data_IF_013608945760
#
_entry.id   IF_013608945760
#
_cell.length_a   1.000
_cell.length_b   1.000
_cell.length_c   1.000
_cell.angle_alpha   90.00
_cell.angle_beta   90.00
_cell.angle_gamma   90.00
#
_symmetry.space_group_name_H-M   'P 1'
#
loop_
_entity.id
_entity.type
_entity.pdbx_description
1 polymer ?
#
# COMPACT_ATOMS: atom_id res chain seq x y z
N UNK A 1 20.98 22.84 -12.79
CA UNK A 1 19.56 23.01 -12.13
C UNK A 1 18.67 21.70 -12.61
N UNK A 2 17.60 21.03 -11.68
CA UNK A 2 16.97 19.64 -11.71
C UNK A 2 16.84 19.79 -13.48
N UNK A 3 17.06 18.70 -14.12
CA UNK A 3 16.42 18.48 -15.42
C UNK A 3 17.22 19.31 -16.36
N UNK A 4 18.63 20.12 -16.22
CA UNK A 4 19.57 20.31 -17.37
C UNK A 4 20.80 20.09 -16.51
N UNK A 5 21.35 19.01 -17.28
CA UNK A 5 22.68 18.23 -16.99
C UNK A 5 22.59 16.72 -16.09
N UNK A 6 23.59 16.49 -16.10
CA UNK A 6 23.52 15.44 -15.54
C UNK A 6 23.26 15.18 -13.56
N UNK A 7 22.46 15.28 -13.17
CA UNK A 7 22.94 15.27 -11.23
C UNK A 7 23.05 13.69 -10.98
N UNK A 8 23.58 12.51 -11.77
CA UNK A 8 24.26 11.68 -11.56
C UNK A 8 25.37 11.84 -9.78
N UNK A 9 26.35 12.62 -9.71
CA UNK A 9 27.19 12.76 -8.56
C UNK A 9 26.54 13.72 -7.50
N UNK A 10 25.51 14.54 -7.77
CA UNK A 10 24.84 14.89 -6.59
C UNK A 10 24.43 13.58 -5.91
N UNK A 11 23.33 12.68 -6.62
CA UNK A 11 22.71 12.06 -6.53
C UNK A 11 23.10 10.59 -6.03
N UNK A 12 24.60 10.59 -6.35
CA UNK A 12 25.31 8.92 -6.02
C UNK A 12 25.44 9.83 -4.55
N UNK A 13 26.16 10.86 -4.15
CA UNK A 13 26.62 11.50 -3.21
C UNK A 13 25.87 11.63 -2.02
N UNK A 14 23.95 12.25 -2.29
CA UNK A 14 23.41 11.76 -1.36
C UNK A 14 22.67 10.56 -0.95
N UNK A 15 22.87 9.17 -2.13
CA UNK A 15 22.26 7.97 -1.84
C UNK A 15 23.47 7.54 -0.73
N UNK A 16 24.72 7.93 -1.19
CA UNK A 16 26.04 7.60 -0.17
C UNK A 16 25.79 7.85 0.97
N UNK A 17 25.25 8.91 1.57
CA UNK A 17 25.51 9.59 2.67
C UNK A 17 23.97 8.84 3.58
N UNK A 18 23.03 8.81 2.89
CA UNK A 18 21.97 8.18 3.25
C UNK A 18 22.20 6.91 3.82
N UNK A 19 22.91 5.76 3.04
CA UNK A 19 23.39 4.56 3.39
C UNK A 19 24.13 4.86 4.50
N UNK A 20 25.38 5.66 4.60
CA UNK A 20 26.13 6.06 5.67
C UNK A 20 25.74 6.11 7.03
N UNK A 21 24.63 6.92 7.32
CA UNK A 21 23.70 7.54 8.30
C UNK A 21 23.01 6.22 8.87
N UNK A 22 23.03 5.04 7.81
CA UNK A 22 21.60 4.49 8.42
C UNK A 22 22.71 3.03 9.10
N UNK A 23 24.30 3.27 9.13
CA UNK A 23 25.18 2.51 10.19
C UNK A 23 24.59 2.70 11.59
N UNK A 24 24.66 1.54 12.47
CA UNK A 24 24.25 1.37 13.70
C UNK A 24 25.77 2.43 14.39
N UNK A 25 24.79 3.34 15.47
CA UNK A 25 25.29 4.09 16.10
C UNK A 25 25.04 5.68 15.64
N UNK A 26 24.88 5.71 14.49
CA UNK A 26 24.87 7.27 13.72
C UNK A 26 23.16 7.42 13.89
N UNK A 27 22.34 7.15 14.68
CA UNK A 27 21.20 7.94 15.29
C UNK A 27 21.25 9.34 14.87
N UNK A 28 22.19 10.15 15.55
CA UNK A 28 22.33 11.52 15.39
C UNK A 28 22.52 11.54 14.15
N UNK A 29 23.06 11.32 13.55
CA UNK A 29 23.25 11.69 12.06
C UNK A 29 22.25 11.86 11.13
N UNK A 30 21.55 10.36 11.19
CA UNK A 30 20.67 9.97 10.97
C UNK A 30 19.10 10.78 10.79
N UNK A 31 18.96 11.24 11.66
CA UNK A 31 17.58 12.20 12.44
C UNK A 31 18.79 13.71 11.66
N UNK A 32 19.78 14.01 11.96
CA UNK A 32 20.05 15.15 10.79
C UNK A 32 19.87 15.32 9.69
N UNK A 33 20.14 14.29 8.86
CA UNK A 33 19.72 13.88 7.42
C UNK A 33 18.35 14.06 6.97
N UNK A 34 17.51 13.55 7.52
CA UNK A 34 16.44 13.08 7.39
C UNK A 34 15.64 14.35 7.48
N UNK A 35 15.87 15.68 8.68
CA UNK A 35 15.55 16.91 8.73
C UNK A 35 16.32 17.93 7.42
N UNK A 36 17.41 17.45 7.23
CA UNK A 36 17.99 18.45 6.08
C UNK A 36 16.91 17.86 4.79
N UNK A 37 16.42 17.04 4.60
CA UNK A 37 16.03 16.13 3.03
C UNK A 37 14.23 16.71 3.59
N UNK A 38 13.85 16.95 4.70
CA UNK A 38 12.39 17.32 4.58
C UNK A 38 12.37 18.54 4.61
N UNK A 39 13.57 19.51 5.04
CA UNK A 39 13.21 20.87 4.64
C UNK A 39 13.94 21.12 3.27
N UNK A 40 14.65 20.59 2.44
CA UNK A 40 14.99 20.42 0.96
C UNK A 40 13.34 20.29 0.33
N UNK A 41 12.41 19.93 0.70
CA UNK A 41 11.45 18.81 0.04
C UNK A 41 10.27 20.24 0.01
N UNK A 42 10.77 21.45 0.85
CA UNK A 42 10.00 22.51 1.46
C UNK A 42 10.47 23.37 -0.02
N UNK A 43 11.83 23.38 -0.36
CA UNK A 43 12.60 24.42 -1.23
C UNK A 43 12.68 24.12 -2.79
N UNK A 44 12.71 22.70 -2.93
CA UNK A 44 12.86 22.12 -4.00
C UNK A 44 11.00 22.29 -5.29
N UNK A 45 11.24 22.87 -6.21
CA UNK A 45 9.64 23.01 -6.44
C UNK A 45 9.43 21.28 -7.87
N UNK A 46 10.97 21.20 -8.76
CA UNK A 46 11.27 20.21 -9.61
C UNK A 46 10.53 18.38 -8.84
N UNK A 47 9.55 17.71 -9.76
CA UNK A 47 9.02 16.80 -8.94
C UNK A 47 9.67 15.42 -9.06
N UNK A 48 10.77 15.47 -9.86
CA UNK A 48 11.65 14.10 -9.55
C UNK A 48 12.72 14.32 -8.81
N UNK A 49 13.41 15.50 -8.61
CA UNK A 49 13.96 16.05 -7.22
C UNK A 49 13.37 15.89 -5.79
N UNK A 50 12.02 16.19 -6.20
CA UNK A 50 10.95 15.75 -4.49
C UNK A 50 10.84 14.20 -4.76
N UNK A 51 10.51 13.25 -5.67
CA UNK A 51 10.47 11.84 -5.55
C UNK A 51 11.49 11.41 -5.33
N UNK A 52 13.09 11.90 -6.14
CA UNK A 52 14.27 11.15 -5.49
C UNK A 52 14.97 11.50 -3.62
N UNK A 53 14.28 12.65 -3.05
CA UNK A 53 15.07 13.12 -1.61
C UNK A 53 13.52 12.32 -1.18
N UNK A 54 11.80 11.82 -1.56
CA UNK A 54 10.91 10.89 -0.71
C UNK A 54 12.20 9.61 -1.01
N UNK A 55 11.93 8.88 -1.74
CA UNK A 55 13.12 7.28 -1.79
C UNK A 55 14.29 7.57 -0.75
N UNK A 56 14.96 8.99 -1.01
CA UNK A 56 15.80 8.73 0.25
C UNK A 56 15.41 8.52 1.72
N UNK A 57 14.46 9.11 2.01
CA UNK A 57 13.57 9.22 3.01
C UNK A 57 12.94 8.06 3.33
N UNK A 58 12.75 6.97 2.44
CA UNK A 58 12.05 5.31 2.73
C UNK A 58 12.94 4.87 3.24
N UNK A 59 14.57 5.00 3.08
CA UNK A 59 15.47 4.23 3.69
C UNK A 59 15.69 5.04 5.02
N UNK A 60 15.57 6.16 5.26
CA UNK A 60 16.32 6.40 6.70
C UNK A 60 15.12 7.55 7.86
N UNK A 61 14.11 7.16 7.10
CA UNK A 61 12.60 8.07 7.72
C UNK A 61 12.31 7.20 9.07
N UNK A 62 11.80 8.08 9.88
CA UNK A 62 11.22 7.26 10.92
C UNK A 62 9.99 8.73 10.97
N UNK A 63 9.25 8.14 12.00
CA UNK A 63 8.44 9.15 12.66
C UNK A 63 8.20 10.52 12.64
N UNK A 64 9.48 11.06 12.21
CA UNK A 64 9.85 12.51 12.32
C UNK A 64 9.19 12.66 10.79
N UNK A 65 9.45 11.89 9.84
CA UNK A 65 9.20 12.23 8.45
C UNK A 65 7.40 11.87 7.89
N UNK A 66 6.71 11.49 8.93
CA UNK A 66 5.38 10.77 8.41
C UNK A 66 4.16 12.07 8.35
N UNK A 67 4.61 13.20 8.70
CA UNK A 67 3.88 14.36 8.68
C UNK A 67 3.86 15.01 6.90
N UNK A 68 5.03 15.31 6.91
CA UNK A 68 5.72 15.61 5.57
C UNK A 68 5.48 14.52 4.71
N UNK A 69 5.39 13.36 4.47
CA UNK A 69 5.42 12.47 3.38
C UNK A 69 3.66 12.12 3.18
N UNK A 70 2.68 12.50 4.18
CA UNK A 70 1.39 12.38 4.01
C UNK A 70 0.98 13.59 3.53
N UNK A 71 1.21 14.78 2.91
CA UNK A 71 0.91 15.67 2.52
C UNK A 71 0.92 15.53 0.65
N UNK A 72 2.02 14.05 0.88
CA UNK A 72 2.08 14.08 -0.83
C UNK A 72 1.15 13.03 -1.06
N UNK A 73 0.28 12.00 -0.66
CA UNK A 73 -0.45 11.36 -0.67
C UNK A 73 -1.78 11.60 -1.73
N UNK A 74 -1.88 12.92 -1.85
CA UNK A 74 -3.06 13.55 -2.89
C UNK A 74 -1.75 14.02 -4.53
N UNK A 75 -0.96 14.28 -4.03
CA UNK A 75 0.06 14.61 -5.20
C UNK A 75 -0.23 13.12 -6.47
N UNK A 76 -0.56 13.54 -7.79
CA UNK A 76 -0.89 12.37 -8.37
C UNK A 76 1.14 11.91 -8.85
N UNK A 77 2.28 12.35 -8.74
CA UNK A 77 3.12 12.57 -9.20
C UNK A 77 3.89 11.80 -7.81
N UNK A 78 3.69 12.16 -6.55
CA UNK A 78 4.33 12.06 -5.65
C UNK A 78 3.76 11.34 -4.58
N UNK A 79 2.39 10.68 -4.75
CA UNK A 79 1.56 9.92 -4.09
C UNK A 79 2.43 8.35 -3.73
N UNK A 80 2.68 7.94 -5.23
CA UNK A 80 3.31 6.49 -5.02
C UNK A 80 4.59 6.74 -4.21
N UNK A 81 5.72 7.37 -4.39
CA UNK A 81 6.87 7.50 -3.58
C UNK A 81 6.37 7.87 -2.32
N UNK A 82 5.48 8.67 -1.90
CA UNK A 82 5.24 8.93 -0.40
C UNK A 82 4.39 7.38 0.20
N UNK A 83 3.63 7.14 -0.34
CA UNK A 83 3.06 5.73 0.06
C UNK A 83 4.40 4.76 0.21
N UNK A 84 4.61 4.60 -0.36
CA UNK A 84 5.94 3.71 -0.37
C UNK A 84 6.84 3.78 0.83
N UNK A 85 6.90 5.25 1.35
CA UNK A 85 7.89 5.56 2.16
C UNK A 85 7.22 5.31 3.28
N UNK A 86 6.14 5.82 3.38
CA UNK A 86 5.43 5.46 4.74
C UNK A 86 4.83 3.77 5.24
N UNK A 87 4.77 3.23 3.83
CA UNK A 87 5.28 1.74 4.24
C UNK A 87 6.41 1.26 4.96
N UNK A 88 7.67 1.76 4.16
CA UNK A 88 8.75 1.35 4.79
C UNK A 88 8.87 1.54 6.66
N UNK A 89 8.80 3.29 6.74
CA UNK A 89 8.71 3.27 8.18
C UNK A 89 7.79 2.93 9.05
N UNK A 90 6.54 2.48 8.72
CA UNK A 90 6.19 1.07 8.88
C UNK A 90 5.65 1.45 10.78
N UNK A 91 5.77 2.59 11.28
CA UNK A 91 5.38 2.73 12.51
C UNK A 91 3.66 2.73 13.01
N UNK A 92 3.31 2.74 13.73
CA UNK A 92 1.99 2.84 14.09
C UNK A 92 1.76 4.25 13.33
N UNK A 93 2.02 5.69 13.23
CA UNK A 93 1.51 6.56 12.79
C UNK A 93 1.57 6.75 11.71
N UNK A 94 2.56 6.11 10.91
CA UNK A 94 2.76 5.77 9.38
C UNK A 94 1.36 5.10 9.06
N UNK A 95 1.22 3.95 9.46
CA UNK A 95 0.11 2.89 9.02
C UNK A 95 -1.14 3.94 9.25
N UNK A 96 -1.76 4.48 10.72
CA UNK A 96 -2.90 5.59 11.00
C UNK A 96 -3.02 6.59 9.76
N UNK A 97 -1.88 7.07 9.37
CA UNK A 97 -1.86 8.05 8.50
C UNK A 97 -2.09 7.31 6.96
N UNK A 98 -1.85 6.62 6.41
CA UNK A 98 -2.51 6.02 4.96
C UNK A 98 -3.63 5.51 5.33
N UNK A 99 -4.36 4.53 6.01
CA UNK A 99 -5.75 4.25 6.43
C UNK A 99 -6.41 5.15 6.76
N UNK A 100 -6.15 6.76 7.26
CA UNK A 100 -7.23 7.76 7.25
C UNK A 100 -7.15 8.49 5.92
N UNK A 101 -6.19 8.56 5.23
CA UNK A 101 -5.71 9.54 3.71
C UNK A 101 -6.64 8.35 3.07
N UNK A 102 -7.07 6.54 2.81
CA UNK A 102 -8.25 6.17 2.37
C UNK A 102 -9.55 6.45 2.40
N UNK A 103 -9.87 6.58 3.98
CA UNK A 103 -10.85 6.70 4.37
C UNK A 103 -11.24 8.05 3.81
N UNK A 104 -10.85 9.37 3.79
CA UNK A 104 -10.78 10.52 3.74
C UNK A 104 -11.89 10.41 2.21
N UNK A 105 -11.57 9.50 0.90
CA UNK A 105 -11.40 9.13 -0.20
C UNK A 105 -10.84 10.28 -1.41
N UNK A 106 -9.96 10.84 -0.86
CA UNK A 106 -9.72 12.77 -1.29
C UNK A 106 -8.80 11.78 -2.56
N UNK A 107 -8.54 12.76 -3.32
CA UNK A 107 -7.39 12.49 -4.27
C UNK A 107 -8.07 11.55 -5.79
N UNK A 108 -7.05 11.45 -6.74
CA UNK A 108 -7.54 10.66 -7.88
C UNK A 108 -7.22 9.14 -7.56
N UNK A 109 -7.99 8.57 -8.51
CA UNK A 109 -8.12 7.08 -8.43
C UNK A 109 -6.75 6.64 -8.83
N UNK A 110 -5.81 7.17 -9.24
CA UNK A 110 -4.24 7.02 -9.11
C UNK A 110 -3.66 7.01 -7.69
N UNK A 111 -3.86 8.26 -7.18
CA UNK A 111 -3.74 7.98 -5.72
C UNK A 111 -4.04 7.46 -4.34
N UNK A 112 -5.12 6.66 -5.00
CA UNK A 112 -6.00 5.89 -3.99
C UNK A 112 -5.57 4.73 -4.60
N UNK A 113 -5.37 4.17 -5.38
CA UNK A 113 -4.60 3.17 -5.64
C UNK A 113 -3.06 2.57 -4.84
N UNK A 114 -2.35 3.66 -5.15
CA UNK A 114 -0.93 4.05 -4.27
C UNK A 114 -1.11 3.81 -2.94
N UNK A 115 -2.21 3.82 -2.44
CA UNK A 115 -2.12 4.26 -1.02
C UNK A 115 -2.93 2.78 -0.65
N UNK A 116 -3.78 1.98 -1.36
CA UNK A 116 -4.04 0.69 -1.11
C UNK A 116 -2.90 -0.13 -1.37
N UNK A 117 -2.11 0.06 -2.44
CA UNK A 117 -0.99 -1.02 -2.56
C UNK A 117 -0.10 -0.66 -0.74
N UNK A 118 0.49 0.48 -0.75
CA UNK A 118 0.72 0.84 0.69
C UNK A 118 0.42 -0.65 1.67
N UNK A 119 -0.52 -0.07 2.25
CA UNK A 119 -1.47 -0.91 2.62
C UNK A 119 -1.55 -2.01 2.77
N UNK A 120 -1.63 -2.59 1.49
CA UNK A 120 -1.41 -4.19 1.42
C UNK A 120 -0.21 -4.83 1.72
N UNK A 121 0.62 -3.96 0.92
CA UNK A 121 2.55 -4.40 1.20
C UNK A 121 2.89 -4.44 2.83
N UNK A 122 2.39 -3.74 3.68
CA UNK A 122 2.54 -4.14 4.93
C UNK A 122 1.60 -4.55 5.96
N UNK A 123 0.37 -5.23 5.47
CA UNK A 123 -0.77 -6.07 6.09
C UNK A 123 -1.20 -5.04 7.18
N UNK A 124 -2.04 -3.88 6.48
CA UNK A 124 -2.67 -2.99 7.33
C UNK A 124 -4.26 -3.11 8.11
N UNK A 125 -4.37 -4.18 9.03
CA UNK A 125 -5.32 -4.59 9.22
C UNK A 125 -6.89 -3.97 9.62
N UNK A 126 -6.06 -2.65 9.75
CA UNK A 126 -7.32 -1.51 10.53
C UNK A 126 -7.94 -0.98 8.90
N UNK A 127 -7.21 -0.87 8.08
CA UNK A 127 -8.00 -0.56 6.39
C UNK A 127 -9.31 -1.85 6.27
N UNK A 128 -9.48 -2.99 6.41
CA UNK A 128 -10.40 -3.74 6.48
C UNK A 128 -11.52 -3.69 6.21
N UNK A 129 -12.22 -2.74 7.08
CA UNK A 129 -13.57 -2.03 7.11
C UNK A 129 -13.22 -1.04 5.59
N UNK A 130 -12.68 -0.06 5.64
CA UNK A 130 -12.68 0.90 4.77
C UNK A 130 -12.41 0.27 3.43
N UNK A 131 -11.59 -0.88 2.78
CA UNK A 131 -11.29 -1.62 1.75
C UNK A 131 -12.88 -2.17 1.18
N UNK A 132 -13.34 -2.66 2.46
CA UNK A 132 -14.85 -3.26 2.38
C UNK A 132 -15.78 -2.65 1.71
N UNK A 133 -15.39 -1.07 1.63
CA UNK A 133 -16.79 -0.17 1.55
C UNK A 133 -16.44 0.33 -0.13
N UNK A 134 -15.00 0.00 -0.34
CA UNK A 134 -14.54 0.30 -2.00
C UNK A 134 -14.94 -1.07 -2.84
N UNK A 135 -15.67 -2.33 -2.26
CA UNK A 135 -15.44 -3.26 -2.99
C UNK A 135 -16.72 -3.30 -4.27
N UNK A 136 -17.41 -2.55 -4.00
CA UNK A 136 -18.44 -1.72 -4.93
C UNK A 136 -18.65 -1.04 -6.18
N UNK A 137 -17.05 -0.73 -6.31
CA UNK A 137 -16.46 0.66 -7.55
C UNK A 137 -17.08 0.22 -8.78
N UNK A 138 -16.79 0.74 -9.78
CA UNK A 138 -17.00 0.31 -10.90
C UNK A 138 -16.15 0.65 -11.94
N UNK A 139 -14.58 0.67 -11.50
CA UNK A 139 -13.94 0.81 -11.88
C UNK A 139 -13.26 -0.48 -11.77
N UNK A 140 -12.83 -1.20 -12.63
CA UNK A 140 -12.37 -2.22 -13.02
C UNK A 140 -10.67 -2.52 -12.17
N UNK A 141 -10.03 -1.57 -12.50
CA UNK A 141 -8.48 -1.55 -12.11
C UNK A 141 -8.27 -1.05 -10.22
N UNK A 142 -9.48 -0.52 -10.04
CA UNK A 142 -9.87 0.19 -8.54
C UNK A 142 -10.45 -0.97 -7.31
N UNK A 143 -11.61 -1.71 -8.43
CA UNK A 143 -11.78 -3.08 -7.85
C UNK A 143 -10.60 -4.16 -7.83
N UNK A 144 -10.05 -4.54 -8.98
CA UNK A 144 -8.66 -5.31 -8.71
C UNK A 144 -7.49 -5.02 -7.10
N UNK A 145 -7.40 -3.42 -6.99
CA UNK A 145 -6.71 -3.21 -6.23
C UNK A 145 -6.89 -3.27 -4.74
N UNK A 146 -8.03 -2.81 -4.63
CA UNK A 146 -9.11 -3.27 -3.27
C UNK A 146 -8.88 -5.33 -2.90
N UNK A 147 -9.34 -5.90 -3.94
CA UNK A 147 -9.62 -7.29 -3.89
C UNK A 147 -8.19 -8.06 -3.74
N UNK A 148 -7.28 -7.71 -4.01
CA UNK A 148 -5.60 -7.79 -3.61
C UNK A 148 -5.79 -7.01 -2.23
N UNK A 149 -5.75 -6.18 -1.94
CA UNK A 149 -5.61 -6.00 -0.07
C UNK A 149 -6.20 -6.21 0.49
N UNK A 150 -7.94 -6.81 0.21
CA UNK A 150 -8.40 -7.65 0.97
C UNK A 150 -8.07 -8.79 1.28
N UNK A 151 -7.22 -9.54 0.02
CA UNK A 151 -6.58 -10.70 0.43
C UNK A 151 -5.62 -10.79 1.10
N UNK A 152 -4.97 -9.44 1.65
CA UNK A 152 -3.74 -9.79 2.17
C UNK A 152 -3.65 -8.75 3.58
N UNK A 153 -4.76 -8.12 3.92
CA UNK A 153 -5.15 -7.12 5.16
C UNK A 153 -6.60 -8.13 5.86
N UNK A 154 -7.61 -8.69 5.15
CA UNK A 154 -8.67 -9.05 5.71
C UNK A 154 -8.68 -10.50 6.64
N UNK A 155 -9.81 -10.26 7.22
CA UNK A 155 -9.80 -11.18 8.47
C UNK A 155 -10.97 -12.05 7.69
N UNK A 156 -11.62 -13.27 8.67
CA UNK A 156 -12.96 -13.88 8.50
C UNK A 156 -14.27 -12.69 8.33
N UNK A 157 -13.98 -11.99 8.83
CA UNK A 157 -14.84 -10.57 8.62
C UNK A 157 -15.39 -10.55 6.61
N UNK A 158 -14.37 -10.58 6.10
CA UNK A 158 -14.45 -10.16 5.04
C UNK A 158 -14.38 -11.40 3.87
N UNK A 159 -15.01 -12.14 4.07
CA UNK A 159 -14.70 -14.15 4.23
C UNK A 159 -16.02 -14.00 2.73
N UNK A 160 -17.35 -13.32 3.68
CA UNK A 160 -18.88 -13.14 2.75
C UNK A 160 -18.54 -12.66 1.78
N UNK A 161 -18.29 -11.45 1.42
CA UNK A 161 -18.11 -10.03 1.53
C UNK A 161 -17.46 -10.30 -0.46
N UNK A 162 -15.91 -11.19 -0.22
CA UNK A 162 -15.49 -11.55 -1.27
C UNK A 162 -16.05 -13.01 -2.00
N UNK A 163 -16.83 -14.18 -1.08
CA UNK A 163 -17.04 -14.68 -2.01
C UNK A 163 -18.16 -14.08 -2.79
N UNK A 164 -18.63 -13.40 -2.45
CA UNK A 164 -20.27 -12.68 -3.06
C UNK A 164 -19.60 -12.13 -4.66
N UNK A 165 -18.20 -11.41 -4.11
CA UNK A 165 -17.34 -11.19 -5.67
C UNK A 165 -17.49 -12.19 -6.46
N UNK A 166 -16.68 -13.52 -5.53
CA UNK A 166 -16.37 -14.01 -6.95
C UNK A 166 -17.45 -15.05 -7.11
N UNK A 167 -18.24 -15.12 -6.62
CA UNK A 167 -19.82 -15.69 -7.33
C UNK A 167 -20.16 -15.08 -8.34
N UNK A 168 -20.60 -13.45 -8.16
CA UNK A 168 -20.95 -12.43 -9.45
C UNK A 168 -19.64 -12.94 -10.89
N UNK A 169 -18.48 -13.24 -10.91
CA UNK A 169 -17.22 -13.28 -11.82
C UNK A 169 -17.42 -14.81 -11.95
N UNK A 170 -18.54 -15.64 -11.36
CA UNK A 170 -18.58 -17.08 -11.60
C UNK A 170 -17.81 -18.31 -11.44
N UNK A 171 -16.85 -17.42 -10.45
CA UNK A 171 -15.78 -18.54 -10.10
C UNK A 171 -14.54 -18.66 -11.17
N UNK A 172 -14.88 -17.91 -11.98
CA UNK A 172 -13.49 -17.65 -13.13
C UNK A 172 -12.08 -16.81 -12.70
N UNK A 173 -11.15 -17.19 -13.76
CA UNK A 173 -10.44 -16.37 -14.05
C UNK A 173 -10.47 -14.48 -14.63
N UNK A 174 -10.68 -13.73 -14.13
CA UNK A 174 -11.28 -12.47 -14.70
C UNK A 174 -10.21 -11.74 -14.36
N UNK A 175 -10.14 -10.43 -14.96
CA UNK A 175 -9.78 -8.90 -14.85
C UNK A 175 -9.41 -8.41 -13.72
N UNK A 176 -10.24 -8.48 -12.71
CA UNK A 176 -10.26 -8.10 -11.55
C UNK A 176 -9.58 -9.27 -10.00
N UNK A 177 -9.46 -10.24 -10.77
CA UNK A 177 -9.11 -11.85 -9.57
C UNK A 177 -10.09 -12.01 -8.58
N UNK A 178 -11.43 -11.83 -8.96
CA UNK A 178 -11.99 -12.00 -7.63
C UNK A 178 -11.78 -13.42 -6.81
N UNK A 179 -11.92 -14.29 -7.88
CA UNK A 179 -11.65 -15.89 -7.37
C UNK A 179 -10.76 -15.66 -6.49
N UNK A 180 -9.15 -15.02 -7.49
CA UNK A 180 -8.03 -15.44 -6.61
C UNK A 180 -8.11 -15.09 -5.13
N UNK A 181 -8.43 -13.51 -5.18
CA UNK A 181 -8.42 -12.69 -4.22
C UNK A 181 -9.27 -13.61 -2.66
N UNK A 182 -10.38 -14.32 -2.79
CA UNK A 182 -10.73 -14.86 -2.07
C UNK A 182 -10.18 -16.34 -1.78
N UNK A 183 -9.86 -16.90 -2.67
CA UNK A 183 -8.98 -17.77 -2.05
C UNK A 183 -8.03 -17.66 -1.47
N UNK A 184 -6.77 -16.72 -1.31
CA UNK A 184 -6.04 -16.11 -1.19
C UNK A 184 -6.68 -15.61 -0.03
N UNK A 185 -7.71 -15.08 0.23
CA UNK A 185 -8.09 -14.62 1.83
C UNK A 185 -8.59 -16.11 2.94
N UNK A 186 -8.98 -17.57 1.84
CA UNK A 186 -9.27 -18.20 3.01
C UNK A 186 -8.48 -18.94 3.51
N UNK A 187 -6.68 -19.06 2.83
CA UNK A 187 -6.01 -18.82 3.57
C UNK A 187 -5.45 -18.43 4.14
N UNK A 188 -5.64 -17.23 4.37
CA UNK A 188 -4.87 -16.16 5.04
C UNK A 188 -5.85 -16.37 6.28
N UNK A 189 -7.10 -16.25 6.37
CA UNK A 189 -7.50 -17.12 7.58
C UNK A 189 -7.57 -18.08 8.11
N UNK A 190 -6.95 -19.44 7.09
CA UNK A 190 -6.60 -20.44 7.84
C UNK A 190 -5.26 -20.12 8.83
N UNK A 191 -4.86 -19.82 8.16
CA UNK A 191 -3.06 -18.62 8.99
C UNK A 191 -3.60 -18.22 9.62
N UNK A 192 -4.44 -17.67 10.42
CA UNK A 192 -5.07 -16.82 11.22
C UNK A 192 -5.62 -17.86 12.40
N UNK A 193 -5.52 -18.86 12.40
CA UNK A 193 -6.06 -19.92 13.00
C UNK A 193 -7.95 -20.28 13.08
N UNK A 194 -8.64 -19.11 12.54
CA UNK A 194 -9.93 -19.51 11.93
C UNK A 194 -10.06 -20.77 11.01
N UNK A 195 -9.75 -21.97 11.20
CA UNK A 195 -9.45 -23.08 10.60
C UNK A 195 -11.49 -23.33 10.19
N UNK A 196 -12.13 -23.34 11.40
CA UNK A 196 -13.52 -23.51 10.70
C UNK A 196 -13.93 -23.20 9.60
N UNK A 197 -13.99 -21.37 9.94
CA UNK A 197 -14.23 -20.06 8.91
C UNK A 197 -13.90 -20.62 7.54
N UNK A 198 -12.40 -20.59 8.02
CA UNK A 198 -11.46 -21.24 6.44
C UNK A 198 -12.19 -22.61 5.33
N UNK A 199 -12.48 -23.52 6.43
CA UNK A 199 -13.02 -24.62 5.90
C UNK A 199 -14.50 -24.76 5.55
N UNK A 200 -15.38 -23.72 5.94
CA UNK A 200 -16.17 -23.67 5.54
C UNK A 200 -16.47 -22.88 4.13
N UNK A 201 -16.09 -21.56 3.95
CA UNK A 201 -15.65 -21.38 3.00
C UNK A 201 -14.87 -22.08 1.47
N UNK A 202 -14.25 -22.75 1.80
CA UNK A 202 -13.57 -23.59 1.33
C UNK A 202 -14.47 -24.38 0.46
N UNK A 203 -15.04 -25.39 1.22
CA UNK A 203 -16.04 -26.32 1.06
C UNK A 203 -17.14 -25.94 0.26
N UNK A 204 -17.62 -24.38 0.47
CA UNK A 204 -19.18 -23.77 -0.26
C UNK A 204 -18.12 -23.25 -1.85
N UNK A 205 -16.90 -22.97 -1.65
CA UNK A 205 -16.25 -22.15 -3.10
C UNK A 205 -15.85 -23.83 -3.86
N UNK A 206 -15.92 -25.44 -3.35
CA UNK A 206 -15.69 -26.03 -4.32
C UNK A 206 -17.32 -26.62 -4.98
N UNK A 207 -18.04 -26.71 -4.01
CA UNK A 207 -19.36 -27.33 -4.69
C UNK A 207 -20.22 -25.85 -5.50
N UNK A 208 -19.61 -24.46 -5.31
CA UNK A 208 -20.17 -23.56 -6.32
C UNK A 208 -19.34 -23.60 -7.52
N UNK A 209 -17.92 -23.90 -7.39
CA UNK A 209 -17.40 -23.41 -8.34
C UNK A 209 -17.50 -24.94 -9.30
N UNK A 210 -17.82 -26.16 -8.60
CA UNK A 210 -18.37 -27.49 -9.47
C UNK A 210 -19.79 -27.34 -10.20
N UNK A 211 -20.05 -26.56 -9.74
CA UNK A 211 -21.75 -26.20 -10.26
C UNK A 211 -21.38 -25.39 -11.37
N UNK A 212 -20.60 -24.37 -10.83
CA UNK A 212 -20.56 -23.64 -12.37
C UNK A 212 -19.30 -24.53 -13.66
N UNK A 213 -19.13 -25.69 -13.58
CA UNK A 213 -18.57 -25.95 -14.78
C UNK A 213 -17.03 -26.43 -14.69
N UNK A 214 -16.26 -25.63 -13.55
CA UNK A 214 -14.96 -25.55 -13.19
C UNK A 214 -14.64 -26.46 -12.72
N UNK A 215 -14.36 -28.10 -13.26
CA UNK A 215 -13.36 -28.96 -13.08
C UNK A 215 -12.10 -28.98 -13.52
#
# INVERSE_FOLDING_TARGET
APGKGSNSNVDYALSGLTHYVMAKGEENARLATANAYLKALDKVSDRETKAFIIRQLQLLGKDECVHTLASYLNDENLSGPAARALSAIRTDNAKKVLVASLMRRSGTPKTQKDIIRAIADVQIADAENVLKAMLGSSDENMQKEVLYALSRVGSKASLSDLAAVAEKAGYKMEKTGANEAYIALIKRVLEQGDTKDAEKAANDLLKKSTKAGMT
#
